data_IF_366605195132
#
_entry.id   IF_366605195132
#
_cell.length_a   1.000
_cell.length_b   1.000
_cell.length_c   1.000
_cell.angle_alpha   90.00
_cell.angle_beta   90.00
_cell.angle_gamma   90.00
#
_symmetry.space_group_name_H-M   'P 1'
#
loop_
_entity.id
_entity.type
_entity.pdbx_description
1 polymer ?
#
# COMPACT_ATOMS: atom_id res chain seq x y z
N UNK A 1 7.53 18.37 4.63
CA UNK A 1 6.87 19.43 3.51
C UNK A 1 6.23 20.29 4.44
N UNK A 2 5.00 19.64 5.06
CA UNK A 2 3.96 20.51 5.42
C UNK A 2 4.37 21.67 6.35
N UNK A 3 4.84 20.31 7.66
CA UNK A 3 5.94 21.42 8.84
C UNK A 3 6.89 22.84 8.42
N UNK A 4 7.30 22.28 7.45
CA UNK A 4 8.68 23.06 7.17
C UNK A 4 7.69 24.64 6.38
N UNK A 5 6.70 24.55 5.53
CA UNK A 5 5.52 25.85 5.18
C UNK A 5 4.89 25.85 5.82
N UNK A 6 4.54 25.73 6.94
CA UNK A 6 3.81 26.11 8.11
C UNK A 6 4.98 27.15 8.68
N UNK A 7 6.18 26.58 9.35
CA UNK A 7 7.41 27.25 10.15
C UNK A 7 7.83 28.92 9.12
N UNK A 8 7.25 28.35 7.43
CA UNK A 8 7.64 29.40 6.90
C UNK A 8 6.85 30.38 6.70
N UNK A 9 5.51 30.41 6.72
CA UNK A 9 4.60 31.10 7.22
C UNK A 9 4.62 32.04 8.36
N UNK A 10 5.14 31.24 9.14
CA UNK A 10 5.14 31.63 10.87
C UNK A 10 6.43 32.80 10.74
N UNK A 11 7.46 32.64 9.76
CA UNK A 11 8.60 33.32 9.91
C UNK A 11 8.31 34.90 8.94
N UNK A 12 7.28 34.28 8.47
CA UNK A 12 6.89 35.66 7.23
C UNK A 12 6.18 36.55 8.11
N UNK A 13 5.05 35.76 8.81
CA UNK A 13 3.81 36.58 9.54
C UNK A 13 4.86 37.68 10.75
N UNK A 14 5.67 37.01 11.34
CA UNK A 14 6.60 37.76 12.20
C UNK A 14 7.52 39.11 11.87
N UNK A 15 7.92 39.21 10.61
CA UNK A 15 8.71 39.63 10.00
C UNK A 15 8.53 40.33 9.02
N UNK A 16 6.70 40.62 8.33
CA UNK A 16 6.20 41.19 7.33
C UNK A 16 6.81 42.82 7.77
N UNK A 17 6.32 43.18 8.58
CA UNK A 17 6.75 44.44 9.12
C UNK A 17 8.17 45.15 8.22
N UNK A 18 9.23 44.02 8.78
CA UNK A 18 10.55 44.73 8.61
C UNK A 18 10.94 44.41 7.20
N UNK A 19 9.39 43.89 6.19
CA UNK A 19 9.94 43.82 4.26
C UNK A 19 9.62 45.25 4.12
N UNK A 20 10.86 45.10 2.72
CA UNK A 20 10.27 46.39 1.75
C UNK A 20 8.76 45.40 0.91
N UNK A 21 8.09 46.33 0.42
CA UNK A 21 7.34 46.20 0.13
C UNK A 21 7.00 44.54 -1.46
N UNK A 22 8.42 45.39 -2.10
CA UNK A 22 8.55 44.30 -3.17
C UNK A 22 9.25 42.89 -2.26
N UNK A 23 9.90 42.57 -1.23
CA UNK A 23 10.59 41.58 -0.93
C UNK A 23 9.16 41.06 0.37
N UNK A 24 8.56 41.26 0.44
CA UNK A 24 7.10 41.12 1.27
C UNK A 24 6.24 40.27 -0.22
N UNK A 25 5.83 41.12 -1.21
CA UNK A 25 5.15 40.62 -2.30
C UNK A 25 5.90 39.13 -2.98
N UNK A 26 7.30 39.41 -3.14
CA UNK A 26 7.90 38.24 -3.57
C UNK A 26 7.84 36.98 -2.84
N UNK A 27 7.90 37.07 -1.48
CA UNK A 27 7.63 35.98 -0.31
C UNK A 27 6.51 35.61 -0.66
N UNK A 28 5.25 36.49 -0.73
CA UNK A 28 3.48 35.72 -0.61
C UNK A 28 3.60 34.79 -1.86
N UNK A 29 4.42 35.76 -3.10
CA UNK A 29 4.27 34.75 -4.51
C UNK A 29 4.84 33.38 -4.20
N UNK A 30 5.72 32.88 -3.37
CA UNK A 30 6.74 31.92 -3.11
C UNK A 30 5.76 31.13 -2.69
N UNK A 31 5.60 31.73 -1.41
CA UNK A 31 5.02 30.79 0.05
C UNK A 31 3.29 30.09 -0.84
N UNK A 32 2.62 31.48 -1.64
CA UNK A 32 1.38 30.49 -2.49
C UNK A 32 1.56 29.55 -3.47
N UNK A 33 3.17 29.60 -3.48
CA UNK A 33 3.26 28.77 -5.21
C UNK A 33 3.67 27.44 -4.36
N UNK A 34 4.04 28.02 -3.22
CA UNK A 34 4.39 26.45 -2.27
C UNK A 34 3.41 25.68 -1.38
N UNK A 35 2.27 26.31 -1.66
CA UNK A 35 1.14 25.86 -0.68
C UNK A 35 0.05 25.20 -1.88
N UNK A 36 -0.03 25.18 -3.14
CA UNK A 36 -0.51 24.91 -4.90
C UNK A 36 0.39 23.49 -4.87
N UNK A 37 1.91 23.81 -4.43
CA UNK A 37 2.53 22.54 -5.15
C UNK A 37 2.53 21.47 -3.72
N UNK A 38 2.06 21.96 -2.93
CA UNK A 38 1.58 20.70 -1.79
C UNK A 38 0.49 20.17 -1.67
N UNK A 39 -0.82 21.42 -2.23
CA UNK A 39 -2.13 20.36 -2.44
C UNK A 39 -1.94 19.96 -3.19
N UNK A 40 -1.31 19.78 -4.56
CA UNK A 40 -1.41 18.89 -5.83
C UNK A 40 -0.57 17.33 -5.29
N UNK A 41 0.63 17.81 -4.62
CA UNK A 41 1.06 16.73 -4.08
C UNK A 41 0.50 15.98 -3.15
N UNK A 42 0.19 16.29 -2.38
CA UNK A 42 -1.27 15.81 -1.43
C UNK A 42 -2.62 14.47 -2.34
N UNK A 43 -2.57 15.55 -3.12
CA UNK A 43 -3.80 14.95 -4.34
C UNK A 43 -3.34 13.91 -4.78
N UNK A 44 -2.19 13.97 -5.47
CA UNK A 44 -1.12 13.02 -6.34
C UNK A 44 -1.27 11.84 -5.71
N UNK A 45 -0.54 12.23 -4.27
CA UNK A 45 -0.13 11.23 -3.33
C UNK A 45 -1.65 10.06 -2.44
N UNK A 46 -2.79 11.09 -2.76
CA UNK A 46 -3.55 10.28 -2.39
C UNK A 46 -4.00 9.22 -3.69
N UNK A 47 -4.09 9.64 -4.93
CA UNK A 47 -4.42 8.83 -5.59
C UNK A 47 -3.40 7.71 -5.91
N UNK A 48 -2.38 7.88 -5.99
CA UNK A 48 -1.14 6.82 -5.89
C UNK A 48 -1.61 5.74 -4.58
N UNK A 49 -1.97 6.27 -3.50
CA UNK A 49 -2.29 5.11 -2.61
C UNK A 49 -3.44 4.53 -2.96
N UNK A 50 -4.74 5.06 -3.42
CA UNK A 50 -5.42 4.31 -3.35
C UNK A 50 -5.56 3.24 -4.92
N UNK A 51 -4.88 3.86 -5.74
CA UNK A 51 -4.65 2.70 -6.79
C UNK A 51 -3.78 1.73 -6.29
N UNK A 52 -2.22 1.74 -5.41
CA UNK A 52 -1.76 0.72 -5.04
C UNK A 52 -2.77 -0.32 -3.96
N UNK A 53 -3.69 0.55 -3.21
CA UNK A 53 -4.44 -0.22 -2.50
C UNK A 53 -4.98 -1.21 -3.28
N UNK A 54 -5.61 -0.68 -4.63
CA UNK A 54 -6.48 -1.53 -5.22
C UNK A 54 -5.79 -2.35 -6.05
N UNK A 55 -4.54 -2.13 -6.33
CA UNK A 55 -3.59 -2.97 -6.74
C UNK A 55 -3.54 -4.85 -5.93
N UNK A 56 -3.34 -4.31 -4.59
CA UNK A 56 -2.81 -5.13 -3.34
C UNK A 56 -3.88 -5.77 -3.25
N UNK A 57 -5.12 -5.62 -3.09
CA UNK A 57 -6.40 -6.11 -3.12
C UNK A 57 -6.39 -6.99 -3.82
N UNK A 58 -6.22 -6.66 -5.36
CA UNK A 58 -6.69 -7.82 -6.29
C UNK A 58 -5.60 -8.73 -6.50
N UNK A 59 -4.39 -8.77 -6.21
CA UNK A 59 -3.37 -9.48 -5.59
C UNK A 59 -3.49 -10.08 -4.57
N UNK A 60 -4.47 -9.85 -3.52
CA UNK A 60 -4.38 -10.87 -2.09
C UNK A 60 -5.77 -11.66 -2.79
N UNK A 61 -6.90 -11.05 -3.52
CA UNK A 61 -8.01 -11.73 -3.78
C UNK A 61 -7.43 -13.02 -4.83
N UNK A 62 -6.70 -12.53 -6.10
CA UNK A 62 -6.26 -13.42 -6.87
C UNK A 62 -5.15 -14.95 -6.18
N UNK A 63 -4.36 -14.44 -5.37
CA UNK A 63 -3.64 -15.40 -4.24
C UNK A 63 -4.18 -16.74 -3.48
N UNK A 64 -5.53 -15.73 -2.92
CA UNK A 64 -6.49 -16.47 -1.92
C UNK A 64 -7.74 -17.44 -2.97
N UNK A 65 -7.88 -16.94 -3.88
CA UNK A 65 -8.93 -17.75 -4.93
C UNK A 65 -7.61 -19.02 -5.53
N UNK A 66 -6.69 -18.41 -5.85
CA UNK A 66 -5.45 -20.05 -6.55
C UNK A 66 -5.24 -21.23 -5.57
N UNK A 67 -4.47 -20.35 -4.17
CA UNK A 67 -4.70 -20.92 -3.24
C UNK A 67 -6.11 -22.35 -2.80
N UNK A 68 -7.49 -21.74 -2.51
CA UNK A 68 -8.79 -22.29 -2.20
C UNK A 68 -8.75 -23.26 -3.50
N UNK A 69 -8.63 -22.67 -5.29
CA UNK A 69 -8.81 -24.16 -5.88
C UNK A 69 -7.73 -24.67 -5.65
N UNK A 70 -6.59 -24.84 -5.13
CA UNK A 70 -5.75 -26.26 -5.08
C UNK A 70 -6.29 -26.99 -3.75
N UNK A 71 -6.75 -26.08 -2.40
CA UNK A 71 -7.15 -27.00 -1.45
C UNK A 71 -8.51 -27.30 -1.32
N UNK A 72 -9.29 -26.79 -2.21
CA UNK A 72 -10.42 -27.44 -2.64
C UNK A 72 -10.77 -28.69 -3.43
N UNK A 73 -9.46 -28.69 -4.44
CA UNK A 73 -9.22 -29.91 -5.27
C UNK A 73 -8.47 -31.14 -3.97
N UNK A 74 -7.86 -30.97 -3.36
CA UNK A 74 -7.19 -31.77 -2.83
C UNK A 74 -7.88 -32.65 -1.73
N UNK A 75 -8.61 -31.33 -1.14
CA UNK A 75 -9.92 -31.86 -0.27
C UNK A 75 -11.35 -32.34 -0.65
N UNK A 76 -11.35 -32.47 -1.61
CA UNK A 76 -12.32 -32.59 -2.36
C UNK A 76 -13.91 -31.65 -2.36
N UNK A 77 -13.85 -30.35 -1.50
CA UNK A 77 -14.85 -29.37 -1.63
C UNK A 77 -15.36 -29.03 -3.34
N UNK A 78 -16.33 -28.67 -3.30
CA UNK A 78 -16.95 -28.50 -4.38
C UNK A 78 -16.82 -26.85 -4.74
N UNK A 79 -17.68 -25.94 -3.24
CA UNK A 79 -17.62 -24.59 -3.59
C UNK A 79 -17.18 -24.40 -1.48
N UNK A 80 -16.26 -23.28 -1.80
CA UNK A 80 -16.04 -22.50 -0.81
C UNK A 80 -16.27 -21.20 -0.98
N UNK A 81 -17.28 -20.68 0.10
CA UNK A 81 -18.03 -19.66 0.31
C UNK A 81 -17.34 -18.66 1.17
N UNK A 82 -17.66 -17.09 0.66
CA UNK A 82 -17.26 -16.44 1.54
C UNK A 82 -18.64 -16.14 3.34
N UNK A 83 -17.63 -15.87 4.23
CA UNK A 83 -18.62 -15.64 5.29
C UNK A 83 -18.34 -14.74 5.60
N UNK A 84 -19.26 -13.56 6.20
CA UNK A 84 -19.34 -12.54 6.81
C UNK A 84 -20.42 -11.62 6.75
N UNK A 85 -20.49 -10.66 7.56
CA UNK A 85 -21.78 -9.81 7.26
C UNK A 85 -22.41 -9.52 6.04
N UNK A 86 -21.64 -9.42 5.34
CA UNK A 86 -21.97 -9.17 3.54
C UNK A 86 -22.33 -9.84 2.73
N UNK A 87 -22.19 -11.31 3.25
CA UNK A 87 -22.03 -12.53 2.68
C UNK A 87 -24.16 -13.05 2.59
N UNK A 88 -23.87 -13.76 1.71
CA UNK A 88 -25.47 -14.37 1.39
C UNK A 88 -25.95 -15.21 2.25
N UNK A 89 -24.83 -16.03 3.04
CA UNK A 89 -24.58 -17.18 3.70
C UNK A 89 -24.99 -16.72 4.88
N UNK A 90 -26.61 -16.63 5.64
CA UNK A 90 -26.85 -16.33 7.09
C UNK A 90 -26.08 -17.53 8.04
N UNK A 91 -25.83 -18.68 7.90
CA UNK A 91 -25.99 -19.79 8.66
C UNK A 91 -24.87 -20.56 8.35
N UNK A 92 -23.76 -20.88 8.80
CA UNK A 92 -23.29 -22.22 8.78
C UNK A 92 -22.40 -22.94 9.93
N UNK A 93 -22.34 -24.10 10.31
CA UNK A 93 -21.83 -25.04 10.97
C UNK A 93 -20.03 -24.63 11.60
N UNK A 94 -19.66 -24.21 12.59
CA UNK A 94 -18.50 -24.22 13.10
C UNK A 94 -17.10 -24.88 12.52
N UNK A 95 -17.43 -26.27 12.10
CA UNK A 95 -17.20 -27.46 11.57
C UNK A 95 -16.98 -27.36 10.26
N UNK A 96 -17.52 -26.38 9.46
CA UNK A 96 -17.17 -26.21 8.21
C UNK A 96 -16.36 -25.13 7.59
N UNK A 97 -15.95 -24.11 8.77
CA UNK A 97 -15.22 -23.13 8.87
C UNK A 97 -13.80 -23.52 8.67
N UNK A 98 -13.15 -22.96 7.17
CA UNK A 98 -12.08 -23.16 6.75
C UNK A 98 -10.94 -21.96 7.04
N UNK A 99 -11.09 -20.83 7.54
CA UNK A 99 -10.70 -19.57 7.56
C UNK A 99 -9.34 -19.54 8.06
N UNK A 100 -9.28 -20.63 9.31
CA UNK A 100 -8.07 -20.45 9.87
C UNK A 100 -7.17 -21.67 9.11
N UNK A 101 -7.30 -22.40 8.72
CA UNK A 101 -6.43 -23.43 7.84
C UNK A 101 -5.93 -22.47 6.61
N UNK A 102 -7.06 -21.93 5.87
CA UNK A 102 -6.49 -21.19 4.83
C UNK A 102 -5.30 -20.24 4.88
N UNK A 103 -5.91 -19.36 5.79
CA UNK A 103 -5.18 -18.11 6.58
C UNK A 103 -3.77 -18.83 7.34
N UNK A 104 -3.41 -20.19 7.15
CA UNK A 104 -2.28 -20.71 7.81
C UNK A 104 -1.62 -20.88 6.76
N UNK A 105 -2.34 -21.68 5.84
CA UNK A 105 -1.66 -22.36 4.36
C UNK A 105 -1.26 -20.76 3.49
N UNK A 106 -1.85 -20.07 3.49
CA UNK A 106 -1.44 -18.52 2.79
C UNK A 106 -0.25 -18.34 3.43
N UNK A 107 -0.26 -18.06 4.39
CA UNK A 107 1.24 -17.54 5.30
C UNK A 107 2.55 -18.34 4.73
N UNK A 108 2.32 -19.69 5.05
CA UNK A 108 3.60 -20.59 4.97
C UNK A 108 3.48 -20.54 3.20
N UNK A 109 2.83 -20.37 2.78
CA UNK A 109 3.14 -20.02 1.31
C UNK A 109 3.95 -19.16 0.77
N UNK A 110 3.50 -18.24 1.59
CA UNK A 110 4.12 -16.01 1.42
C UNK A 110 5.55 -16.40 2.19
N UNK A 111 5.86 -17.43 3.07
CA UNK A 111 7.23 -17.13 4.07
C UNK A 111 8.29 -18.30 3.10
N UNK A 112 7.72 -19.55 2.44
CA UNK A 112 8.82 -19.99 1.64
C UNK A 112 8.85 -19.13 0.36
N UNK A 113 7.36 -18.41 -0.30
CA UNK A 113 7.94 -17.06 -1.45
C UNK A 113 9.47 -16.26 -1.14
N UNK A 114 9.32 -16.03 0.09
CA UNK A 114 10.58 -15.08 0.46
C UNK A 114 11.50 -15.40 0.77
N UNK A 115 11.55 -16.38 1.42
CA UNK A 115 12.74 -17.81 1.66
C UNK A 115 13.39 -17.95 0.55
N UNK A 116 12.70 -18.59 -0.48
CA UNK A 116 13.37 -18.87 -1.83
C UNK A 116 13.61 -18.18 -2.52
N UNK A 117 13.33 -16.68 -2.59
CA UNK A 117 13.56 -15.42 -3.41
C UNK A 117 15.03 -14.65 -2.80
N UNK A 118 15.48 -15.64 -1.41
CA UNK A 118 17.07 -14.83 -1.30
C UNK A 118 18.12 -15.59 -1.77
N UNK A 119 18.24 -16.34 -3.05
CA UNK A 119 18.97 -17.06 -3.55
C UNK A 119 19.95 -16.10 -4.22
N UNK A 120 21.27 -15.72 -3.59
CA UNK A 120 22.28 -14.75 -4.46
C UNK A 120 22.84 -15.44 -5.37
N UNK A 121 22.54 -14.83 -6.85
CA UNK A 121 23.38 -15.05 -7.89
C UNK A 121 24.60 -15.77 -7.25
N UNK A 122 25.42 -16.99 -7.79
CA UNK A 122 26.86 -17.05 -7.76
C UNK A 122 27.16 -16.30 -9.11
N UNK A 123 27.86 -15.71 -8.95
CA UNK A 123 29.00 -14.81 -9.48
C UNK A 123 30.16 -15.95 -10.22
N UNK A 124 29.36 -16.53 -11.06
CA UNK A 124 30.00 -17.50 -12.27
C UNK A 124 31.25 -16.44 -13.44
N UNK A 125 32.11 -15.98 -12.87
CA UNK A 125 33.07 -15.43 -13.59
C UNK A 125 34.29 -16.65 -13.93
N UNK A 126 34.02 -17.20 -14.97
CA UNK A 126 34.84 -17.69 -15.54
C UNK A 126 35.96 -17.20 -16.23
N UNK A 127 36.96 -17.42 -15.27
CA UNK A 127 38.25 -16.79 -16.05
C UNK A 127 38.93 -17.95 -16.88
N UNK A 128 39.04 -17.70 -18.62
CA UNK A 128 39.40 -18.28 -19.17
C UNK A 128 40.80 -18.46 -19.56
N UNK A 129 41.34 -19.19 -19.22
CA UNK A 129 42.99 -19.20 -20.32
C UNK A 129 42.67 -20.30 -21.17
#
# INVERSE_FOLDING_TARGET
VRKSLQNEITAYQRNVSNLTIGQARALEEDLTKKQQNLQMYQQSLSQELMNEESKLNKELYDRITTYLKKYGQENGLQVVLKFDPTSDVLYGVEALDITNIVVKGLNDEYKTEKEGGKNPKADSTATKN
#
